data_IF_674598415402
#
_entry.id   IF_674598415402
#
_cell.length_a   1.000
_cell.length_b   1.000
_cell.length_c   1.000
_cell.angle_alpha   90.00
_cell.angle_beta   90.00
_cell.angle_gamma   90.00
#
_symmetry.space_group_name_H-M   'P 1'
#
loop_
_entity.id
_entity.type
_entity.pdbx_description
1 polymer ?
#
# COMPACT_ATOMS: atom_id res chain seq x y z
N UNK A 1 -13.61 -8.91 -3.26
CA UNK A 1 -13.21 -8.04 -2.54
C UNK A 1 -12.24 -7.27 -3.09
N UNK A 2 -12.14 -5.31 -3.11
CA UNK A 2 -11.07 -4.49 -3.94
C UNK A 2 -10.31 -4.56 -2.75
N UNK A 3 -8.86 -3.86 -3.16
CA UNK A 3 -8.04 -3.27 -2.41
C UNK A 3 -8.27 -2.33 -1.35
N UNK A 4 -9.20 -1.20 -1.37
CA UNK A 4 -9.35 -0.03 -0.45
C UNK A 4 -10.78 -1.28 0.82
N UNK A 5 -11.14 -1.75 0.47
CA UNK A 5 -12.90 -2.67 0.70
C UNK A 5 -11.90 -3.73 1.89
N UNK A 6 -10.84 -4.39 1.46
CA UNK A 6 -9.77 -5.57 2.33
C UNK A 6 -9.32 -4.75 3.55
N UNK A 7 -8.68 -3.40 3.33
CA UNK A 7 -8.48 -2.38 4.10
C UNK A 7 -9.29 -2.21 5.37
N UNK A 8 -10.37 -1.64 4.44
CA UNK A 8 -11.56 -1.01 5.47
C UNK A 8 -12.35 -2.27 6.63
N UNK A 9 -12.34 -3.47 5.98
CA UNK A 9 -13.19 -4.45 6.78
C UNK A 9 -12.08 -5.02 7.57
N UNK A 10 -11.16 -4.97 7.57
CA UNK A 10 -9.69 -5.55 8.03
C UNK A 10 -9.57 -4.64 9.54
N UNK A 11 -9.74 -3.45 9.29
CA UNK A 11 -9.47 -2.18 10.33
C UNK A 11 -10.94 -2.05 10.92
N UNK A 12 -11.72 -2.13 10.50
CA UNK A 12 -12.94 -2.36 11.43
C UNK A 12 -13.15 -3.40 12.38
N UNK A 13 -12.81 -4.72 11.43
CA UNK A 13 -12.87 -6.17 12.12
C UNK A 13 -12.03 -5.99 13.63
N UNK A 14 -11.11 -4.62 14.25
CA UNK A 14 -9.70 -4.99 14.69
C UNK A 14 -9.92 -3.30 15.34
N UNK A 15 -11.52 -3.17 15.73
CA UNK A 15 -11.96 -1.98 16.44
C UNK A 15 -11.57 -0.08 15.77
N UNK A 16 -10.99 -0.12 14.90
CA UNK A 16 -10.36 0.68 13.98
C UNK A 16 -12.09 1.50 13.44
N UNK A 17 -12.71 2.42 14.25
CA UNK A 17 -14.17 2.64 13.87
C UNK A 17 -14.04 3.87 12.45
N UNK A 18 -13.21 4.96 12.72
CA UNK A 18 -13.13 6.00 11.48
C UNK A 18 -12.36 5.55 10.09
N UNK A 19 -11.85 4.61 9.73
CA UNK A 19 -11.27 4.16 8.66
C UNK A 19 -12.32 4.38 7.59
N UNK A 20 -12.12 5.38 6.47
CA UNK A 20 -12.85 5.64 5.22
C UNK A 20 -12.63 4.27 4.11
N UNK A 21 -14.13 4.12 3.42
CA UNK A 21 -14.09 2.84 2.67
C UNK A 21 -13.30 2.93 1.29
N UNK A 22 -12.62 4.07 0.49
CA UNK A 22 -12.19 3.95 -0.57
C UNK A 22 -10.28 4.30 0.06
N UNK A 23 -9.73 3.89 -0.91
CA UNK A 23 -8.03 4.05 -0.87
C UNK A 23 -7.63 5.44 -1.24
N UNK A 24 -8.22 6.58 -1.54
CA UNK A 24 -7.98 7.92 -1.53
C UNK A 24 -8.65 8.70 -0.39
N UNK A 25 -9.55 8.38 0.11
CA UNK A 25 -10.13 8.75 1.87
C UNK A 25 -9.27 8.23 2.68
N UNK A 26 -9.20 6.92 2.27
CA UNK A 26 -7.86 6.70 3.55
C UNK A 26 -6.53 7.06 3.52
N UNK A 27 -5.88 7.46 2.28
CA UNK A 27 -4.97 8.27 2.44
C UNK A 27 -4.96 9.71 3.06
N UNK A 28 -6.01 10.65 2.56
CA UNK A 28 -6.31 11.52 3.51
C UNK A 28 -6.01 11.56 4.53
N UNK A 29 -7.32 10.61 5.17
CA UNK A 29 -7.03 10.51 6.53
C UNK A 29 -5.81 10.15 7.76
N UNK A 30 -5.26 9.56 6.69
CA UNK A 30 -3.95 9.16 7.30
C UNK A 30 -2.83 10.50 7.35
N UNK A 31 -3.04 11.15 6.49
CA UNK A 31 -2.42 12.74 6.17
C UNK A 31 -3.15 13.79 7.20
N UNK A 32 -3.90 13.72 7.48
CA UNK A 32 -4.95 14.36 8.37
C UNK A 32 -4.33 14.32 9.80
N UNK A 33 -4.21 13.09 9.92
CA UNK A 33 -4.01 12.39 11.30
C UNK A 33 -2.77 12.76 12.00
N UNK A 34 -1.24 13.38 10.80
CA UNK A 34 -0.02 13.42 10.55
C UNK A 34 0.59 12.07 10.74
N UNK A 35 0.09 11.27 10.36
CA UNK A 35 0.45 9.90 10.34
C UNK A 35 0.80 9.32 9.18
N UNK A 36 0.88 9.65 7.81
CA UNK A 36 1.31 9.38 6.60
C UNK A 36 3.29 10.05 6.65
N UNK A 37 3.69 9.20 5.90
CA UNK A 37 4.91 9.27 5.70
C UNK A 37 5.04 8.87 4.08
N UNK A 38 5.57 10.45 3.18
CA UNK A 38 5.39 10.39 2.04
C UNK A 38 7.32 9.31 1.36
N UNK A 39 7.16 8.60 0.38
CA UNK A 39 8.32 8.00 0.08
C UNK A 39 8.36 8.59 -1.56
N UNK A 40 9.49 9.06 -2.06
CA UNK A 40 9.95 9.59 -3.36
C UNK A 40 10.95 8.43 -3.35
N UNK A 41 11.90 7.53 -2.90
CA UNK A 41 12.91 7.33 -3.52
C UNK A 41 12.70 6.16 -4.00
N UNK A 42 12.97 5.53 -5.31
CA UNK A 42 12.37 4.09 -6.13
C UNK A 42 13.53 3.29 -5.45
N UNK A 43 14.05 3.20 -4.23
CA UNK A 43 14.44 2.37 -3.47
C UNK A 43 14.28 1.61 -2.76
N UNK A 44 13.89 0.39 -2.56
CA UNK A 44 13.59 -0.50 -1.58
C UNK A 44 13.84 -0.47 0.05
N UNK A 45 15.13 -0.07 -0.06
CA UNK A 45 16.46 0.10 1.14
C UNK A 45 16.71 1.75 1.39
N UNK A 46 15.98 3.09 1.06
CA UNK A 46 15.87 3.99 1.44
C UNK A 46 15.31 3.83 2.46
N UNK A 47 16.13 5.07 3.47
CA UNK A 47 15.96 5.54 4.92
C UNK A 47 14.37 5.95 5.20
N UNK A 48 13.69 6.33 3.88
CA UNK A 48 12.10 6.83 4.29
C UNK A 48 11.43 5.39 4.68
N UNK A 49 11.72 4.54 4.14
CA UNK A 49 11.35 3.22 4.82
C UNK A 49 11.31 2.67 5.96
N UNK A 50 12.57 3.40 7.20
CA UNK A 50 13.03 2.65 8.24
C UNK A 50 11.69 2.70 9.41
N UNK A 51 10.48 3.60 9.58
CA UNK A 51 10.02 3.64 10.27
C UNK A 51 8.67 2.72 10.18
N UNK A 52 8.81 2.30 8.49
CA UNK A 52 7.74 1.59 8.27
C UNK A 52 7.51 0.13 9.15
N UNK A 53 6.32 -0.16 9.65
CA UNK A 53 5.71 -1.34 10.55
C UNK A 53 4.77 -2.05 10.12
N UNK A 54 4.34 -3.40 10.74
CA UNK A 54 3.51 -4.39 10.75
C UNK A 54 2.26 -3.68 10.72
N UNK A 55 1.07 -3.73 9.81
CA UNK A 55 0.41 -2.88 10.17
C UNK A 55 -0.29 -1.36 9.53
N UNK A 56 0.90 -1.18 9.18
CA UNK A 56 0.72 0.13 8.16
C UNK A 56 0.27 0.01 6.82
N UNK A 57 -0.71 1.23 6.47
CA UNK A 57 -1.36 1.45 5.47
C UNK A 57 -0.79 1.54 3.79
N UNK A 58 -0.11 1.17 2.94
CA UNK A 58 0.68 1.53 1.85
C UNK A 58 -0.16 2.08 0.80
N UNK A 59 0.39 2.56 -0.27
CA UNK A 59 -0.27 3.59 -0.84
C UNK A 59 0.23 3.99 -2.12
N UNK A 60 -0.43 3.35 -3.62
CA UNK A 60 0.09 3.44 -4.95
C UNK A 60 -0.84 4.21 -5.52
N UNK A 61 -0.69 5.14 -6.56
CA UNK A 61 -0.64 5.81 -7.70
C UNK A 61 -0.63 4.98 -9.43
N UNK A 62 -1.53 5.38 -10.22
CA UNK A 62 -0.82 4.33 -11.26
C UNK A 62 -1.52 3.50 -11.58
N UNK A 63 -2.38 2.46 -10.90
CA UNK A 63 -2.49 1.34 -10.90
C UNK A 63 -3.51 0.60 -11.96
N UNK A 64 -4.67 1.74 -11.65
CA UNK A 64 -5.35 2.23 -13.29
C UNK A 64 -5.93 3.72 -13.42
N UNK A 65 -6.59 3.58 -14.61
CA UNK A 65 -7.00 5.57 -14.84
C UNK A 65 -8.06 5.72 -13.67
N UNK A 66 -8.29 6.96 -13.30
CA UNK A 66 -8.95 7.10 -12.30
C UNK A 66 -8.96 9.11 -12.45
N UNK A 67 -10.35 9.82 -12.37
CA UNK A 67 -10.23 11.24 -12.22
C UNK A 67 -10.76 11.51 -10.91
N UNK A 68 -9.55 11.58 -9.81
CA UNK A 68 -9.84 11.71 -8.50
C UNK A 68 -8.69 12.68 -7.92
N UNK A 69 -8.44 13.40 -7.17
CA UNK A 69 -7.65 14.20 -6.58
C UNK A 69 -7.82 13.83 -5.33
N UNK A 70 -6.56 13.06 -4.07
CA UNK A 70 -5.36 12.56 -4.57
C UNK A 70 -5.78 11.42 -5.38
N UNK A 71 -4.77 11.10 -6.76
CA UNK A 71 -4.98 10.12 -7.48
C UNK A 71 -4.73 8.64 -7.16
N UNK A 72 -4.82 8.44 -5.39
CA UNK A 72 -4.50 7.44 -4.60
C UNK A 72 -5.45 6.13 -5.41
N UNK A 73 -4.86 5.20 -6.21
CA UNK A 73 -5.79 3.38 -6.94
C UNK A 73 -5.33 2.70 -6.05
N UNK A 74 -4.29 2.60 -5.09
CA UNK A 74 -4.28 1.31 -4.37
C UNK A 74 -3.95 1.25 -2.69
N UNK A 75 -4.54 0.72 -2.28
CA UNK A 75 -3.74 0.33 -0.83
C UNK A 75 -3.74 -1.39 -0.37
N UNK A 76 -2.85 -1.21 0.32
CA UNK A 76 -2.36 -2.23 0.85
C UNK A 76 -1.72 -2.29 2.82
N UNK A 77 -2.07 -3.57 3.36
CA UNK A 77 -0.93 -3.42 4.61
C UNK A 77 0.38 -4.07 4.50
N UNK A 78 0.80 -3.39 5.24
CA UNK A 78 2.41 -3.75 5.38
C UNK A 78 2.33 -5.05 6.27
N UNK A 79 2.98 -6.41 6.27
CA UNK A 79 2.94 -7.18 7.16
C UNK A 79 4.27 -7.61 7.68
N UNK A 80 5.50 -6.79 7.46
CA UNK A 80 6.91 -6.93 7.71
C UNK A 80 7.62 -7.54 7.08
N UNK A 81 8.52 -8.28 7.49
CA UNK A 81 9.59 -9.11 6.58
C UNK A 81 9.74 -11.09 6.95
N UNK A 82 9.45 -11.42 5.51
CA UNK A 82 9.15 -12.91 5.86
C UNK A 82 10.57 -13.58 6.08
N UNK A 83 10.43 -14.54 7.26
CA UNK A 83 11.25 -14.82 8.31
C UNK A 83 12.82 -15.59 7.40
N UNK A 84 12.04 -16.72 6.31
CA UNK A 84 12.99 -17.12 5.15
C UNK A 84 14.04 -16.16 4.59
N UNK A 85 13.23 -15.18 4.01
CA UNK A 85 14.16 -14.17 2.84
C UNK A 85 14.24 -13.23 3.19
N UNK A 86 13.77 -12.54 4.41
CA UNK A 86 14.22 -11.72 4.77
C UNK A 86 13.36 -10.50 4.18
N UNK A 87 12.46 -10.68 3.00
CA UNK A 87 11.98 -9.76 1.94
C UNK A 87 10.76 -9.12 2.22
N UNK A 88 10.12 -7.99 1.86
CA UNK A 88 9.19 -7.37 2.72
C UNK A 88 7.95 -7.37 2.19
N UNK A 89 6.74 -7.84 2.98
CA UNK A 89 5.44 -8.67 2.05
C UNK A 89 4.49 -7.91 2.88
N UNK A 90 3.49 -7.77 2.15
CA UNK A 90 1.84 -6.95 2.47
C UNK A 90 1.09 -8.27 2.27
N UNK A 91 -0.41 -7.66 2.76
CA UNK A 91 -1.00 -8.49 2.19
C UNK A 91 -2.38 -7.33 1.97
N UNK A 92 -3.27 -7.71 1.06
CA UNK A 92 -4.50 -7.15 0.39
C UNK A 92 -5.25 -7.77 -0.34
N UNK A 93 -6.17 -7.17 -1.55
CA UNK A 93 -6.68 -7.63 -2.53
C UNK A 93 -6.30 -7.32 -3.51
N UNK A 94 -5.47 -7.83 -4.40
CA UNK A 94 -5.46 -7.52 -5.79
C UNK A 94 -5.46 -8.16 -7.19
N UNK A 95 -5.61 -7.93 -7.93
CA UNK A 95 -5.52 -8.89 -9.50
C UNK A 95 -4.19 -8.73 -10.14
N UNK A 96 -3.64 -9.72 -10.27
CA UNK A 96 -2.47 -10.28 -10.85
C UNK A 96 -0.96 -9.31 -10.20
N UNK A 97 -1.20 -9.44 -8.88
CA UNK A 97 0.09 -8.88 -8.45
C UNK A 97 0.88 -9.72 -7.96
N UNK A 98 2.47 -10.17 -8.07
CA UNK A 98 3.29 -11.07 -7.49
C UNK A 98 3.71 -11.63 -5.95
N UNK A 99 3.65 -12.66 -5.56
CA UNK A 99 4.29 -13.41 -4.59
C UNK A 99 5.12 -13.90 -4.52
N UNK A 100 6.51 -14.30 -4.46
CA UNK A 100 7.76 -15.44 -4.83
C UNK A 100 7.72 -15.96 -6.44
N UNK A 101 7.40 -14.97 -7.43
CA UNK A 101 7.22 -15.32 -8.65
C UNK A 101 6.08 -15.53 -9.50
N UNK A 102 5.01 -15.84 -8.15
CA UNK A 102 3.28 -16.78 -9.30
C UNK A 102 2.94 -15.36 -8.96
N UNK A 103 2.18 -15.26 -9.67
CA UNK A 103 0.74 -14.10 -10.03
C UNK A 103 -0.01 -14.30 -9.02
N UNK A 104 -0.61 -13.61 -8.11
CA UNK A 104 -2.34 -14.08 -7.24
C UNK A 104 -2.66 -13.27 -7.48
N UNK A 105 -3.84 -13.51 -7.59
CA UNK A 105 -5.32 -12.93 -7.82
C UNK A 105 -6.62 -12.88 -6.67
N UNK A 106 -7.25 -11.90 -6.12
CA UNK A 106 -7.81 -11.37 -4.79
C UNK A 106 -6.80 -11.28 -3.92
N UNK A 107 -7.81 -11.83 -2.59
CA UNK A 107 -7.14 -11.26 -1.52
C UNK A 107 -6.21 -12.51 -1.22
N UNK A 108 -4.71 -11.41 -1.13
CA UNK A 108 -3.49 -12.51 -0.85
C UNK A 108 -2.43 -11.76 0.02
N UNK A 109 -1.41 -12.71 -0.01
CA UNK A 109 0.01 -12.21 0.54
C UNK A 109 1.02 -11.67 -0.61
N UNK A 110 1.62 -10.58 -0.90
CA UNK A 110 2.63 -9.89 -2.05
C UNK A 110 3.42 -9.81 -1.86
N UNK A 111 4.57 -9.74 -2.34
CA UNK A 111 5.73 -9.15 -2.44
C UNK A 111 5.92 -7.52 -2.22
N UNK A 112 6.35 -6.97 -1.82
CA UNK A 112 6.13 -5.26 -1.47
C UNK A 112 7.56 -5.09 -2.23
N UNK A 113 6.91 -4.29 -3.20
CA UNK A 113 8.01 -3.61 -4.52
C UNK A 113 7.71 -2.48 -4.57
N UNK A 114 8.66 -1.78 -4.44
CA UNK A 114 8.47 -0.24 -4.83
C UNK A 114 8.70 -0.25 -6.56
N UNK A 115 7.89 0.42 -7.69
CA UNK A 115 7.47 0.18 -9.16
C UNK A 115 9.18 1.03 -9.63
N UNK A 116 9.90 1.02 -10.13
CA UNK A 116 10.93 1.83 -10.97
C UNK A 116 10.21 2.35 -12.45
N UNK A 117 10.36 4.04 -12.05
CA UNK A 117 10.10 4.44 -13.35
C UNK A 117 10.61 3.49 -14.91
N UNK A 118 9.48 3.57 -15.78
CA UNK A 118 10.23 2.90 -17.09
C UNK A 118 10.76 4.18 -17.68
N UNK A 119 12.00 3.29 -17.94
CA UNK A 119 12.76 4.76 -18.55
C UNK A 119 12.42 4.88 -20.77
N UNK A 120 12.01 3.86 -20.41
CA UNK A 120 11.28 4.55 -22.23
C UNK A 120 10.05 4.94 -22.50
N UNK A 121 9.29 5.52 -21.38
CA UNK A 121 8.53 6.44 -21.90
C UNK A 121 7.22 6.08 -22.88
N UNK A 122 6.48 4.50 -22.60
CA UNK A 122 5.69 4.48 -23.75
C UNK A 122 4.43 4.87 -23.59
N UNK A 123 3.82 5.91 -22.64
CA UNK A 123 2.59 6.45 -22.19
C UNK A 123 1.88 5.59 -21.78
N UNK A 124 2.23 4.24 -21.13
CA UNK A 124 1.51 3.28 -20.48
C UNK A 124 1.22 3.92 -19.09
N UNK A 125 0.16 4.09 -18.25
CA UNK A 125 0.08 4.02 -16.71
C UNK A 125 0.93 3.05 -15.89
N UNK A 126 1.97 3.83 -15.34
CA UNK A 126 2.67 3.13 -14.48
C UNK A 126 2.23 3.33 -12.59
N UNK A 127 2.09 2.06 -11.99
CA UNK A 127 2.28 2.19 -11.09
C UNK A 127 3.08 2.82 -9.93
N UNK A 128 3.05 4.15 -9.28
CA UNK A 128 4.01 4.69 -8.34
C UNK A 128 3.68 4.76 -6.74
N UNK A 129 4.62 3.99 -5.93
CA UNK A 129 4.32 4.11 -4.74
C UNK A 129 4.48 5.37 -4.09
N UNK A 130 3.36 5.71 -3.53
CA UNK A 130 3.42 7.43 -2.75
C UNK A 130 4.20 6.92 -1.50
N UNK A 131 3.71 6.36 -0.73
CA UNK A 131 3.90 6.33 0.88
C UNK A 131 2.96 5.27 1.52
N UNK A 132 3.64 5.09 2.91
CA UNK A 132 2.69 4.43 3.77
C UNK A 132 2.00 5.58 4.89
N UNK A 133 1.24 4.81 5.81
CA UNK A 133 0.84 5.81 6.92
C UNK A 133 0.49 4.73 8.64
N UNK A 134 0.83 5.07 9.49
CA UNK A 134 0.50 4.52 10.80
C UNK A 134 -0.91 4.64 10.85
N UNK A 135 -1.69 3.60 11.16
CA UNK A 135 -3.13 3.27 12.33
C UNK A 135 -2.98 3.97 13.07
N UNK A 136 -3.83 4.77 13.35
CA UNK A 136 -4.32 5.78 14.54
C UNK A 136 -4.89 4.43 15.62
N UNK A 137 -4.33 4.56 16.38
CA UNK A 137 -5.04 3.81 17.74
C UNK A 137 -4.58 2.02 17.64
N UNK A 138 -4.02 1.31 16.33
CA UNK A 138 -3.11 0.36 16.60
C UNK A 138 -1.99 -0.01 16.85
N UNK A 139 -1.79 0.01 18.22
CA UNK A 139 -0.51 -0.79 19.21
C UNK A 139 0.49 0.23 19.06
N UNK A 140 1.15 0.51 20.22
CA UNK A 140 2.51 0.41 20.67
C UNK A 140 2.59 -1.01 21.10
#
# INVERSE_FOLDING_TARGET
MDCSGFVYYVLKQNGVTDVPRDSSSQYVWLRRAGKFEAVISHKENSFELENLKPGDLLFWTGTYSIDRDPPITHAMIYLGRETKTGKRVMVGASDGRVYAGESRFGVSVFDFQIPRPDKNGNGKLQPSFVGYGHVPGLGN
#
